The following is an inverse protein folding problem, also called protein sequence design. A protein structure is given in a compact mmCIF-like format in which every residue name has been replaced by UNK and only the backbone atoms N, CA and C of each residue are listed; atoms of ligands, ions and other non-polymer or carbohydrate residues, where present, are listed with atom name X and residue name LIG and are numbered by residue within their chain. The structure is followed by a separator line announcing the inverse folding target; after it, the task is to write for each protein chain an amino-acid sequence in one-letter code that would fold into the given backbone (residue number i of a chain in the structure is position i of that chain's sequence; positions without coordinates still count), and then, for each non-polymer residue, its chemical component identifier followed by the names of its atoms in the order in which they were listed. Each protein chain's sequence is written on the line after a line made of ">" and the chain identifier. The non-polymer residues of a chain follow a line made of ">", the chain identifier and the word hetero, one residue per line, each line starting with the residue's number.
data_IF_581651186707
#
_entry.id   IF_581651186707
#
_cell.length_a   1.000
_cell.length_b   1.000
_cell.length_c   1.000
_cell.angle_alpha   90.00
_cell.angle_beta   90.00
_cell.angle_gamma   90.00
#
_symmetry.space_group_name_H-M   'P 1'
#
loop_
_entity.id
_entity.type
_entity.pdbx_description
1 polymer ?
#
# COMPACT_ATOMS: atom_id res chain seq x y z
N UNK A 1 -8.40 0.16 28.70
CA UNK A 1 -9.68 0.47 28.15
C UNK A 1 -9.06 0.04 26.27
N UNK A 2 -10.10 -0.06 26.12
CA UNK A 2 -9.72 -0.56 24.27
C UNK A 2 -9.92 0.64 23.48
N UNK A 3 -8.97 1.12 23.10
CA UNK A 3 -8.83 2.74 22.32
C UNK A 3 -10.09 1.94 21.09
N UNK A 4 -11.08 3.55 21.37
CA UNK A 4 -12.38 3.38 20.16
C UNK A 4 -11.52 3.71 18.74
N UNK A 5 -11.57 2.75 17.75
CA UNK A 5 -11.75 2.39 16.40
C UNK A 5 -12.38 3.64 15.93
N UNK A 6 -11.91 4.28 15.19
CA UNK A 6 -12.67 5.99 14.58
C UNK A 6 -12.74 5.32 13.12
N UNK A 7 -13.78 5.53 12.37
CA UNK A 7 -13.99 5.35 11.16
C UNK A 7 -14.62 6.54 10.43
N UNK A 8 -13.93 6.85 9.26
CA UNK A 8 -14.14 8.03 8.14
C UNK A 8 -14.65 7.68 6.84
N UNK A 9 -15.74 8.34 6.24
CA UNK A 9 -15.57 8.28 4.85
C UNK A 9 -15.56 9.27 4.27
N UNK A 10 -15.02 9.37 3.41
CA UNK A 10 -14.63 10.93 2.24
C UNK A 10 -15.69 10.63 1.69
N UNK A 11 -15.91 11.79 0.86
CA UNK A 11 -16.65 12.18 -0.19
C UNK A 11 -16.47 11.95 -1.21
N UNK A 12 -15.39 10.76 -1.72
CA UNK A 12 -15.43 10.17 -2.80
C UNK A 12 -15.30 8.66 -2.68
N UNK A 13 -16.09 8.39 -1.37
CA UNK A 13 -16.29 6.79 -0.99
C UNK A 13 -15.47 5.91 -0.13
N UNK A 14 -14.13 6.54 -0.44
CA UNK A 14 -12.87 5.58 0.36
C UNK A 14 -13.17 5.97 1.94
N UNK A 15 -13.04 4.69 2.33
CA UNK A 15 -13.11 4.22 3.93
C UNK A 15 -11.38 4.20 4.70
N UNK A 16 -11.71 5.49 5.53
CA UNK A 16 -10.68 5.48 6.82
C UNK A 16 -11.12 4.91 8.53
N UNK A 17 -10.16 4.01 8.59
CA UNK A 17 -10.11 3.16 9.78
C UNK A 17 -9.06 3.51 10.50
N UNK A 18 -8.81 3.95 11.90
CA UNK A 18 -8.14 4.13 12.72
C UNK A 18 -8.10 3.87 13.98
N UNK A 19 -6.83 3.64 14.87
CA UNK A 19 -7.00 3.17 16.16
C UNK A 19 -5.66 3.67 16.59
N UNK A 20 -5.66 5.10 17.44
CA UNK A 20 -4.79 5.23 17.90
C UNK A 20 -4.20 4.73 19.32
N UNK A 21 -3.25 4.71 19.33
CA UNK A 21 -2.97 3.74 19.91
C UNK A 21 -1.23 4.28 20.96
N UNK A 22 -1.84 4.98 22.16
CA UNK A 22 -0.77 6.07 22.86
C UNK A 22 0.20 5.91 23.51
N UNK A 23 0.53 4.63 23.46
CA UNK A 23 1.71 3.92 24.19
C UNK A 23 2.51 3.23 23.21
N UNK A 24 2.40 3.65 21.53
CA UNK A 24 3.26 2.65 20.50
C UNK A 24 3.41 4.28 20.35
N UNK A 25 5.26 4.22 19.41
CA UNK A 25 5.93 4.91 18.65
C UNK A 25 5.98 4.74 17.16
N UNK A 26 5.03 4.01 17.01
CA UNK A 26 5.09 3.32 15.33
C UNK A 26 3.90 3.64 14.64
N UNK A 27 3.51 3.89 13.75
CA UNK A 27 2.05 3.71 12.82
C UNK A 27 2.43 2.48 12.19
N UNK A 28 1.21 1.51 11.76
CA UNK A 28 0.88 0.64 10.80
C UNK A 28 -0.35 1.49 9.68
N UNK A 29 0.33 1.43 8.33
CA UNK A 29 -1.21 1.84 7.31
C UNK A 29 -1.28 1.09 6.39
N UNK A 30 -2.40 0.91 5.79
CA UNK A 30 -2.26 -0.09 5.10
C UNK A 30 -3.72 0.52 3.93
N UNK A 31 -3.74 0.19 2.45
CA UNK A 31 -4.66 0.21 2.15
C UNK A 31 -5.22 -0.95 1.03
N UNK A 32 -6.14 -1.28 1.70
CA UNK A 32 -7.05 -2.64 1.24
C UNK A 32 -8.14 -2.13 0.73
N UNK A 33 -7.68 -3.32 -0.87
CA UNK A 33 -8.67 -3.14 -1.73
C UNK A 33 -9.49 -4.92 -1.44
N UNK A 34 -10.73 -4.71 -1.70
CA UNK A 34 -11.73 -5.57 -1.59
C UNK A 34 -11.67 -6.29 -3.35
N UNK A 35 -10.75 -6.74 -3.67
CA UNK A 35 -10.56 -7.34 -4.90
C UNK A 35 -9.17 -8.35 -4.77
N UNK A 36 -9.29 -9.43 -5.10
CA UNK A 36 -8.14 -10.68 -5.37
C UNK A 36 -8.03 -11.47 -6.43
N UNK A 37 -7.57 -12.73 -6.44
CA UNK A 37 -7.69 -14.15 -7.35
C UNK A 37 -8.87 -14.40 -7.20
N UNK A 38 -10.05 -14.30 -6.71
CA UNK A 38 -11.03 -15.23 -7.25
C UNK A 38 -11.94 -14.06 -7.66
N UNK A 39 -11.56 -12.49 -7.89
CA UNK A 39 -12.44 -11.59 -8.73
C UNK A 39 -11.75 -11.37 -10.41
N UNK A 40 -10.70 -12.36 -10.87
CA UNK A 40 -10.06 -12.89 -12.13
C UNK A 40 -10.88 -13.24 -13.19
N UNK A 41 -11.15 -13.44 -14.04
CA UNK A 41 -11.47 -14.20 -14.76
C UNK A 41 -10.20 -15.17 -15.36
N UNK A 42 -10.54 -16.28 -16.24
CA UNK A 42 -9.83 -17.31 -16.54
C UNK A 42 -8.62 -17.16 -17.65
N UNK A 43 -8.87 -15.62 -18.20
CA UNK A 43 -8.25 -14.94 -18.93
C UNK A 43 -7.01 -14.21 -17.69
N UNK A 44 -7.51 -13.87 -16.86
CA UNK A 44 -6.62 -13.04 -16.06
C UNK A 44 -5.97 -13.72 -14.75
N UNK A 45 -5.54 -14.93 -15.20
CA UNK A 45 -5.38 -15.32 -13.32
C UNK A 45 -4.39 -15.34 -13.18
N UNK A 46 -4.22 -14.95 -12.23
CA UNK A 46 -2.56 -14.41 -11.24
C UNK A 46 -2.88 -12.36 -11.53
N UNK A 47 -3.47 -11.99 -12.55
CA UNK A 47 -3.61 -10.44 -12.65
C UNK A 47 -3.33 -9.46 -11.20
N UNK A 48 -4.43 -9.94 -10.50
CA UNK A 48 -3.93 -9.12 -8.98
C UNK A 48 -2.57 -9.70 -8.69
N UNK A 49 -1.97 -10.49 -8.31
CA UNK A 49 -0.40 -10.98 -7.76
C UNK A 49 0.57 -10.33 -8.79
N UNK A 50 0.48 -10.11 -9.92
CA UNK A 50 1.12 -9.59 -10.72
C UNK A 50 1.03 -7.97 -10.63
N UNK A 51 -0.37 -7.61 -10.62
CA UNK A 51 -0.05 -6.19 -9.93
C UNK A 51 0.96 -5.78 -8.72
N UNK A 52 0.43 -6.84 -7.58
CA UNK A 52 1.01 -6.23 -6.38
C UNK A 52 2.49 -6.30 -6.53
N UNK A 53 3.09 -6.92 -7.52
CA UNK A 53 4.64 -6.83 -7.80
C UNK A 53 4.73 -5.77 -8.40
N UNK A 54 3.96 -5.24 -9.53
CA UNK A 54 4.50 -4.23 -10.03
C UNK A 54 4.67 -3.07 -9.56
N UNK A 55 3.19 -2.71 -8.57
CA UNK A 55 2.94 -1.38 -8.11
C UNK A 55 4.53 -0.63 -7.58
N UNK A 56 5.44 -1.81 -6.85
CA UNK A 56 6.56 -1.21 -6.26
C UNK A 56 7.31 -0.75 -7.54
N UNK A 57 7.38 -1.10 -8.29
CA UNK A 57 8.49 -1.01 -9.57
C UNK A 57 8.66 0.37 -10.13
N UNK A 58 7.68 0.82 -9.63
CA UNK A 58 7.90 3.04 -10.14
C UNK A 58 6.47 3.37 -10.02
N UNK A 59 7.05 5.06 -9.63
CA UNK A 59 5.79 5.68 -10.11
C UNK A 59 5.87 6.57 -10.84
N UNK A 60 5.61 7.77 -11.47
CA UNK A 60 5.63 8.65 -12.22
C UNK A 60 6.35 9.79 -11.48
N UNK A 61 6.96 9.38 -10.31
CA UNK A 61 7.96 10.18 -9.46
C UNK A 61 8.81 9.98 -9.06
N UNK A 62 9.02 8.83 -8.78
CA UNK A 62 9.91 7.92 -8.08
C UNK A 62 10.52 6.50 -8.45
N UNK A 63 11.81 6.07 -9.20
CA UNK A 63 11.68 4.99 -9.60
C UNK A 63 11.94 3.66 -8.26
N UNK A 64 11.78 2.56 -8.62
CA UNK A 64 11.62 1.30 -7.47
C UNK A 64 12.48 1.51 -6.47
N UNK A 65 13.87 2.05 -7.37
CA UNK A 65 14.78 2.64 -5.77
C UNK A 65 15.24 3.34 -5.06
N UNK A 66 13.65 4.45 -5.80
CA UNK A 66 14.12 5.49 -4.54
C UNK A 66 12.65 5.38 -3.99
N UNK A 67 11.83 4.27 -4.39
CA UNK A 67 11.32 3.99 -3.17
C UNK A 67 11.39 2.82 -2.26
N UNK A 68 12.52 2.17 -2.50
CA UNK A 68 13.13 1.26 -1.32
C UNK A 68 14.19 2.19 -1.08
N UNK A 69 14.41 3.09 -1.13
CA UNK A 69 15.24 3.86 -0.11
C UNK A 69 14.99 4.45 0.28
N UNK A 70 13.58 5.70 0.31
CA UNK A 70 12.87 6.36 1.04
C UNK A 70 12.57 5.58 2.08
N UNK A 71 11.97 4.41 1.79
CA UNK A 71 10.94 3.72 3.00
C UNK A 71 12.38 3.14 4.07
N UNK A 72 13.66 2.78 3.55
CA UNK A 72 14.94 2.39 4.38
C UNK A 72 15.32 3.36 5.40
N UNK A 73 15.19 4.66 4.65
CA UNK A 73 15.99 6.07 5.16
C UNK A 73 14.91 6.30 6.21
N UNK A 74 13.59 5.71 6.21
CA UNK A 74 12.33 6.09 7.64
C UNK A 74 12.48 5.19 8.25
N UNK A 75 13.55 3.85 8.36
CA UNK A 75 13.20 2.59 8.95
C UNK A 75 12.02 2.34 8.86
N UNK A 76 11.61 2.28 7.72
CA UNK A 76 10.46 1.71 7.25
C UNK A 76 10.04 -0.03 6.78
N UNK A 77 9.15 -0.82 6.92
CA UNK A 77 8.93 -1.87 6.45
C UNK A 77 7.56 -1.90 5.96
N UNK A 78 8.10 -2.07 4.35
CA UNK A 78 7.01 -2.39 3.56
C UNK A 78 6.20 -3.81 3.27
N UNK A 79 5.22 -3.68 2.88
CA UNK A 79 4.87 -5.28 1.93
C UNK A 79 3.59 -5.40 1.43
N UNK A 80 3.48 -6.22 0.57
CA UNK A 80 2.27 -6.51 0.11
C UNK A 80 1.85 -7.80 -0.09
N UNK A 81 0.18 -8.28 -0.17
CA UNK A 81 -0.28 -9.39 0.01
C UNK A 81 -1.57 -9.54 -1.31
N UNK A 82 -1.93 -10.58 -1.74
CA UNK A 82 -2.67 -10.69 -2.97
C UNK A 82 -3.67 -12.15 -1.81
N UNK A 83 -4.90 -12.34 -1.37
CA UNK A 83 -5.16 -13.65 -1.34
C UNK A 83 -6.29 -13.48 -2.13
N UNK A 84 -7.61 -14.15 -1.92
CA UNK A 84 -8.59 -14.84 -2.66
C UNK A 84 -9.83 -13.44 -3.02
N UNK A 85 -9.54 -13.14 -1.71
CA UNK A 85 -10.92 -11.95 -1.91
C UNK A 85 -9.79 -10.41 -1.50
N UNK A 86 -8.82 -9.63 -1.33
CA UNK A 86 -8.66 -8.73 -0.51
C UNK A 86 -6.90 -8.95 -1.34
N UNK A 87 -7.02 -7.64 -1.94
CA UNK A 87 -5.34 -7.43 -1.81
C UNK A 87 -5.05 -6.24 -0.94
N UNK A 88 -4.35 -5.61 -0.43
CA UNK A 88 -3.23 -5.22 1.05
C UNK A 88 -2.33 -4.75 0.64
N UNK A 89 -1.78 -3.37 0.69
CA UNK A 89 -0.68 -2.90 0.66
C UNK A 89 -0.12 -1.94 1.71
N UNK A 90 0.64 -2.65 2.70
CA UNK A 90 0.83 -1.88 3.77
C UNK A 90 2.52 -1.29 4.28
N UNK A 91 2.61 -0.67 5.22
CA UNK A 91 3.90 -0.50 5.49
C UNK A 91 3.95 -0.11 7.18
N UNK A 92 4.98 0.05 8.09
CA UNK A 92 5.36 0.52 9.07
C UNK A 92 6.34 1.16 9.53
N UNK A 93 5.85 2.13 10.10
CA UNK A 93 7.32 3.87 10.19
C UNK A 93 6.89 3.69 11.85
N UNK A 94 7.84 4.89 12.21
CA UNK A 94 8.29 5.41 13.62
C UNK A 94 7.13 6.56 13.37
N UNK A 95 6.59 6.97 14.27
CA UNK A 95 5.06 7.89 14.17
C UNK A 95 5.69 9.36 13.63
N UNK A 96 6.68 9.77 14.00
CA UNK A 96 6.97 11.10 12.90
C UNK A 96 6.86 10.96 11.11
N UNK A 97 6.98 9.56 11.03
CA UNK A 97 6.89 9.86 9.06
C UNK A 97 5.72 9.27 8.63
N UNK A 98 5.09 9.80 9.85
CA UNK A 98 3.09 9.47 8.94
C UNK A 98 2.62 10.09 7.61
N UNK A 99 3.11 11.64 7.31
CA UNK A 99 3.36 12.03 6.21
C UNK A 99 3.78 11.60 5.07
N UNK A 100 4.85 11.26 5.34
CA UNK A 100 5.78 10.01 4.21
C UNK A 100 5.16 9.19 4.20
N UNK A 101 4.71 8.23 5.34
CA UNK A 101 4.37 6.84 4.50
C UNK A 101 2.94 7.04 4.16
N UNK A 102 2.01 8.14 4.11
CA UNK A 102 1.15 8.74 3.35
C UNK A 102 1.27 8.81 2.20
N UNK A 103 1.92 9.99 1.61
CA UNK A 103 2.77 10.48 0.44
C UNK A 103 3.06 9.14 -0.43
N UNK A 104 4.18 8.54 0.42
CA UNK A 104 4.52 7.00 -0.59
C UNK A 104 3.43 6.35 -1.07
N UNK A 105 2.75 5.73 0.17
CA UNK A 105 1.98 4.61 -0.15
C UNK A 105 0.46 4.95 -1.39
N UNK A 106 0.46 6.45 -1.18
CA UNK A 106 -0.43 6.95 -1.85
C UNK A 106 -0.45 7.10 -3.52
N UNK A 107 1.24 7.60 -3.92
CA UNK A 107 2.08 7.56 -4.72
C UNK A 107 2.05 6.23 -5.90
N UNK A 108 2.76 5.31 -4.90
CA UNK A 108 2.92 4.16 -5.80
C UNK A 108 1.29 3.82 -5.71
N UNK A 109 0.15 3.70 -4.89
CA UNK A 109 -1.47 3.27 -5.05
C UNK A 109 -1.31 3.87 -6.72
N UNK A 110 -1.50 4.85 -6.91
CA UNK A 110 -2.26 6.50 -8.05
C UNK A 110 -1.56 6.18 -9.14
N UNK A 111 -0.49 6.06 -8.81
CA UNK A 111 0.72 6.46 -10.17
C UNK A 111 1.56 5.58 -10.63
N UNK A 112 1.15 4.63 -9.88
CA UNK A 112 2.69 3.15 -10.39
C UNK A 112 2.28 3.33 -12.04
N UNK A 113 2.78 3.08 -13.15
CA UNK A 113 3.54 3.27 -14.12
C UNK A 113 3.17 2.15 -15.35
N UNK A 114 3.76 1.16 -14.33
CA UNK A 114 3.76 -0.52 -15.05
C UNK A 114 4.42 -0.60 -16.13
N UNK A 115 5.67 -0.15 -16.11
CA UNK A 115 7.41 -0.27 -17.55
C UNK A 115 6.95 -1.48 -17.85
N UNK A 116 6.92 -1.62 -18.90
CA UNK A 116 6.45 -2.72 -20.24
C UNK A 116 7.98 -3.36 -19.98
N UNK A 117 9.33 -2.64 -19.84
CA UNK A 117 10.37 -3.53 -18.83
C UNK A 117 10.16 -4.38 -18.31
N UNK A 118 9.50 -3.60 -17.12
CA UNK A 118 9.70 -4.33 -15.76
C UNK A 118 8.51 -5.47 -15.76
N UNK A 119 7.57 -5.72 -17.30
CA UNK A 119 6.70 -6.70 -16.79
C UNK A 119 6.78 -7.45 -17.68
N UNK A 120 8.01 -7.06 -19.07
CA UNK A 120 8.84 -8.55 -19.73
C UNK A 120 9.99 -9.31 -18.58
N UNK A 121 9.93 -8.83 -17.77
CA UNK A 121 11.33 -9.58 -17.15
C UNK A 121 11.00 -10.73 -16.04
#
# INVERSE_FOLDING_TARGET
>A
MDAAVNKTILKNGIRIVTKKMPHVRSISMGVWLNVGARDESETESGLSHFIEHMIFKGTEKRTSFQIAKEFDAIGGQTNAFTGLENTCYHAKVLDTHLETIVEILADIFLNSVFDAREVEN
#
